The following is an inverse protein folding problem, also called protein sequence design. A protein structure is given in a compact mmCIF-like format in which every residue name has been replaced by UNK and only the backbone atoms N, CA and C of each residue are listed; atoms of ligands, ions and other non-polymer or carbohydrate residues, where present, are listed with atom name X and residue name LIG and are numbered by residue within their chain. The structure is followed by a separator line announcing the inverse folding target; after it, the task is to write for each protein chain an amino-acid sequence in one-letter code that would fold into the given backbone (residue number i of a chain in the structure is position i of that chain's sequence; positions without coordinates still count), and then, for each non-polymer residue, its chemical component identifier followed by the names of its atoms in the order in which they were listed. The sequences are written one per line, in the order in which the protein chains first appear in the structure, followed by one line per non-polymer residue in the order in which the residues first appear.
data_IF_521820825734
#
_entry.id   IF_521820825734
#
_cell.length_a   1.000
_cell.length_b   1.000
_cell.length_c   1.000
_cell.angle_alpha   90.00
_cell.angle_beta   90.00
_cell.angle_gamma   90.00
#
_symmetry.space_group_name_H-M   'P 1'
#
loop_
_entity.id
_entity.type
_entity.pdbx_description
1 polymer ?
#
# COMPACT_ATOMS: atom_id res chain seq x y z
N UNK A 1 -11.30 -26.74 -5.49
CA UNK A 1 -10.81 -25.46 -5.94
C UNK A 1 -10.32 -25.04 -5.40
N UNK A 2 -8.81 -24.12 -5.55
CA UNK A 2 -8.10 -23.90 -4.05
C UNK A 2 -8.49 -21.91 -4.24
N UNK A 3 -8.33 -22.06 -3.22
CA UNK A 3 -9.04 -20.47 -2.46
C UNK A 3 -7.99 -19.21 -2.77
N UNK A 4 -7.60 -18.42 -3.81
CA UNK A 4 -6.81 -17.61 -3.86
C UNK A 4 -6.80 -16.98 -2.70
N UNK A 5 -5.85 -16.84 -2.42
CA UNK A 5 -5.45 -15.86 -0.96
C UNK A 5 -4.88 -14.24 -1.64
N UNK A 6 -5.24 -13.44 -1.11
CA UNK A 6 -4.86 -12.19 -1.58
C UNK A 6 -4.17 -11.29 0.32
N UNK A 7 -3.26 -11.21 -0.27
CA UNK A 7 -2.51 -10.56 1.04
C UNK A 7 -2.16 -9.21 0.89
N UNK A 8 -2.92 -7.80 1.75
CA UNK A 8 -3.24 -6.62 1.64
C UNK A 8 -2.41 -6.20 2.37
N UNK A 9 -1.13 -5.38 2.43
CA UNK A 9 -0.41 -4.84 3.12
C UNK A 9 -0.41 -3.42 3.30
N UNK A 10 -1.00 -2.79 4.51
CA UNK A 10 -0.76 -0.83 4.53
C UNK A 10 0.24 -0.88 5.67
N UNK A 11 0.06 0.44 5.55
CA UNK A 11 0.75 1.36 7.03
C UNK A 11 1.63 2.32 6.81
N UNK A 12 2.26 3.04 7.84
CA UNK A 12 3.15 4.50 7.46
C UNK A 12 4.24 3.96 6.20
N UNK A 13 4.17 4.99 5.71
CA UNK A 13 5.33 5.14 4.89
C UNK A 13 6.77 4.89 5.67
N UNK A 14 7.93 4.08 5.10
CA UNK A 14 9.29 3.77 5.48
C UNK A 14 8.75 2.55 6.60
N UNK A 15 7.94 2.39 6.65
CA UNK A 15 7.54 1.05 7.49
C UNK A 15 8.12 -0.23 7.02
N UNK A 16 8.24 -0.65 5.37
CA UNK A 16 9.06 -1.76 5.12
C UNK A 16 7.64 -2.32 4.21
N UNK A 17 6.69 -1.64 3.62
CA UNK A 17 5.21 -2.19 2.83
C UNK A 17 6.50 -2.85 1.72
N UNK A 18 7.28 -2.14 0.45
CA UNK A 18 7.46 -2.77 -0.38
C UNK A 18 8.52 -3.77 -0.34
N UNK A 19 9.37 -3.59 0.61
CA UNK A 19 10.12 -5.14 1.11
C UNK A 19 9.70 -6.30 1.50
N UNK A 20 8.56 -6.00 2.11
CA UNK A 20 7.61 -7.69 2.79
C UNK A 20 6.70 -8.03 1.67
N UNK A 21 6.21 -7.29 0.66
CA UNK A 21 5.73 -7.46 -0.85
C UNK A 21 6.44 -8.03 -1.77
N UNK A 22 7.94 -7.77 -1.57
CA UNK A 22 8.62 -8.36 -2.04
C UNK A 22 9.32 -9.66 -2.16
N UNK A 23 9.18 -9.95 -0.56
CA UNK A 23 9.38 -11.27 0.08
C UNK A 23 8.45 -11.62 -0.46
N UNK A 24 7.52 -11.97 -0.30
CA UNK A 24 6.07 -12.57 -1.03
C UNK A 24 5.87 -13.04 -2.11
N UNK A 25 7.00 -11.86 -3.04
CA UNK A 25 7.66 -12.79 -4.39
C UNK A 25 8.14 -13.49 -4.48
N UNK A 26 9.02 -13.93 -3.57
CA UNK A 26 9.88 -14.66 -3.95
C UNK A 26 9.19 -15.93 -3.08
N UNK A 27 7.88 -16.11 -2.48
CA UNK A 27 7.28 -16.77 -2.47
C UNK A 27 6.23 -17.90 -3.05
N UNK A 28 5.90 -16.90 -4.23
CA UNK A 28 4.90 -17.44 -4.78
C UNK A 28 3.85 -16.34 -5.09
N UNK A 29 4.20 -15.01 -4.63
CA UNK A 29 2.62 -14.24 -4.64
C UNK A 29 2.79 -13.49 -5.83
N UNK A 30 1.56 -13.53 -6.72
CA UNK A 30 1.65 -12.51 -7.69
C UNK A 30 1.87 -11.06 -7.46
N UNK A 31 2.48 -10.02 -7.93
CA UNK A 31 1.96 -8.09 -7.70
C UNK A 31 0.97 -7.78 -8.63
N UNK A 32 0.09 -7.11 -7.57
CA UNK A 32 -1.15 -6.70 -8.83
C UNK A 32 -0.49 -4.99 -8.94
N UNK A 33 -0.23 -4.59 -9.70
CA UNK A 33 0.36 -3.46 -10.19
C UNK A 33 -0.83 -2.40 -10.35
N UNK A 34 -1.16 -1.59 -9.32
CA UNK A 34 -1.81 -0.60 -9.30
C UNK A 34 -1.67 0.53 -10.61
N UNK A 35 -3.66 1.23 -10.33
CA UNK A 35 -3.61 2.32 -11.77
C UNK A 35 -2.67 3.37 -10.82
N UNK A 36 -2.45 4.05 -11.32
CA UNK A 36 -2.38 5.94 -10.87
C UNK A 36 -2.43 6.96 -11.65
N UNK A 37 -3.11 7.95 -11.71
CA UNK A 37 -3.07 9.12 -12.59
C UNK A 37 -1.92 10.29 -12.43
N UNK A 38 -1.83 10.55 -13.14
CA UNK A 38 -0.49 12.20 -13.75
C UNK A 38 -1.44 13.27 -12.26
N UNK A 39 -0.27 13.68 -11.61
CA UNK A 39 -0.86 15.06 -10.44
C UNK A 39 -1.05 15.81 -11.61
N UNK A 40 -1.07 17.48 -11.00
CA UNK A 40 -2.02 18.21 -11.90
C UNK A 40 -0.98 19.32 -13.13
N UNK A 41 0.84 18.53 -12.67
CA UNK A 41 1.76 19.24 -12.91
C UNK A 41 1.59 18.51 -14.01
N UNK A 42 1.40 17.12 -14.33
CA UNK A 42 1.83 16.15 -15.35
C UNK A 42 2.60 15.49 -14.65
N UNK A 43 3.33 15.43 -13.85
CA UNK A 43 4.25 14.56 -13.55
C UNK A 43 3.52 13.25 -12.06
N UNK A 44 4.03 12.05 -12.54
CA UNK A 44 3.84 10.75 -11.73
C UNK A 44 5.07 10.77 -10.62
N UNK A 45 4.36 9.77 -9.65
CA UNK A 45 5.64 9.36 -8.78
C UNK A 45 5.85 8.22 -9.68
N UNK A 46 7.41 8.28 -9.82
CA UNK A 46 8.05 7.20 -10.16
C UNK A 46 7.87 6.03 -9.54
N UNK A 47 7.41 4.40 -9.65
CA UNK A 47 7.26 3.55 -8.46
C UNK A 47 6.99 2.29 -9.34
N UNK A 48 7.46 1.52 -8.79
CA UNK A 48 7.77 -0.11 -9.31
C UNK A 48 6.24 -0.55 -9.19
N UNK A 49 5.29 -0.43 -8.23
CA UNK A 49 3.91 -0.94 -7.95
C UNK A 49 2.63 -0.22 -8.73
N UNK A 50 3.32 0.55 -9.39
CA UNK A 50 2.23 0.96 -10.42
C UNK A 50 2.01 1.44 -12.22
N UNK A 51 1.27 1.71 -12.15
CA UNK A 51 1.17 2.02 -13.64
C UNK A 51 0.39 3.30 -14.38
N UNK A 52 1.43 4.26 -14.87
CA UNK A 52 0.29 5.59 -15.26
C UNK A 52 -1.02 5.09 -16.25
N UNK A 53 -2.26 5.76 -15.70
CA UNK A 53 -3.35 5.63 -16.60
C UNK A 53 -3.93 7.27 -16.83
N UNK A 54 -4.22 7.23 -17.73
CA UNK A 54 -4.96 8.83 -17.92
C UNK A 54 -6.31 8.55 -16.97
N UNK A 55 -6.65 10.28 -16.44
CA UNK A 55 -7.69 10.10 -15.80
C UNK A 55 -8.92 10.20 -16.60
N UNK A 56 -9.39 10.31 -17.62
CA UNK A 56 -10.06 10.22 -18.25
C UNK A 56 -10.84 8.32 -18.11
N UNK A 57 -9.91 7.66 -18.29
CA UNK A 57 -9.53 6.18 -18.50
C UNK A 57 -9.83 5.61 -17.15
N UNK A 58 -9.54 6.26 -15.79
CA UNK A 58 -9.24 5.90 -14.54
C UNK A 58 -11.13 5.80 -14.04
N UNK A 59 -11.73 7.35 -14.74
CA UNK A 59 -13.04 7.60 -14.06
C UNK A 59 -13.53 6.92 -14.82
N UNK A 60 -13.77 6.73 -16.04
CA UNK A 60 -14.20 5.42 -16.90
C UNK A 60 -14.60 4.29 -16.09
N UNK A 61 -13.55 3.88 -15.91
CA UNK A 61 -13.67 2.55 -14.99
C UNK A 61 -14.80 2.36 -13.46
N UNK A 62 -14.09 3.65 -12.88
CA UNK A 62 -14.77 4.08 -11.64
C UNK A 62 -16.68 4.12 -12.14
N UNK A 63 -16.66 4.95 -12.76
CA UNK A 63 -18.38 5.19 -13.47
C UNK A 63 -18.78 3.85 -14.00
N UNK A 64 -18.19 3.07 -14.52
CA UNK A 64 -18.80 1.42 -14.81
C UNK A 64 -18.54 0.26 -13.71
N UNK A 65 -18.15 0.88 -12.32
CA UNK A 65 -18.02 0.07 -11.17
C UNK A 65 -17.04 -1.23 -11.64
N UNK A 66 -16.02 -1.14 -12.09
CA UNK A 66 -14.69 -2.09 -12.66
C UNK A 66 -13.64 -2.16 -11.48
N UNK A 67 -13.28 -0.88 -10.27
CA UNK A 67 -12.57 -0.58 -9.92
C UNK A 67 -12.75 -0.74 -8.33
N UNK A 68 -12.00 -2.15 -8.13
CA UNK A 68 -11.98 -2.36 -6.79
C UNK A 68 -11.60 -1.51 -5.57
N UNK A 69 -10.70 -1.06 -5.65
CA UNK A 69 -9.80 -0.22 -5.43
C UNK A 69 -9.91 1.12 -5.99
N UNK A 70 -10.48 2.49 -5.33
CA UNK A 70 -10.33 3.66 -6.01
C UNK A 70 -10.25 4.53 -4.70
N UNK A 71 -8.98 5.59 -5.02
CA UNK A 71 -8.60 6.45 -3.31
C UNK A 71 -8.31 7.53 -4.26
N UNK A 72 -8.69 8.74 -3.87
CA UNK A 72 -8.67 10.20 -4.28
C UNK A 72 -7.19 10.63 -3.34
N UNK A 73 -6.27 11.13 -3.93
CA UNK A 73 -5.23 11.29 -3.17
C UNK A 73 -4.67 13.18 -3.48
N UNK A 74 -5.57 13.73 -3.51
CA UNK A 74 -5.65 15.54 -4.09
C UNK A 74 -5.95 15.33 -5.55
N UNK A 75 -4.54 15.83 -6.25
CA UNK A 75 -4.52 15.50 -7.55
C UNK A 75 -4.23 14.29 -7.94
N UNK A 76 -3.99 13.34 -7.58
CA UNK A 76 -3.94 12.12 -8.28
C UNK A 76 -4.49 11.13 -7.60
N UNK A 77 -5.16 9.96 -8.28
CA UNK A 77 -6.18 9.23 -7.85
C UNK A 77 -4.92 7.72 -8.31
N UNK A 78 -5.50 6.73 -7.20
CA UNK A 78 -4.75 5.20 -6.82
C UNK A 78 -6.04 4.61 -6.93
N UNK A 79 -5.89 3.40 -7.39
CA UNK A 79 -6.77 2.42 -7.93
C UNK A 79 -6.71 0.93 -8.19
N UNK A 80 -7.07 0.26 -8.20
CA UNK A 80 -6.47 -1.60 -8.65
C UNK A 80 -8.07 -1.93 -9.20
N UNK A 81 -8.25 -1.80 -10.32
CA UNK A 81 -9.35 -2.75 -11.18
C UNK A 81 -9.29 -4.35 -10.87
N UNK A 82 -10.85 -5.58 -10.70
CA UNK A 82 -11.10 -6.39 -10.68
C UNK A 82 -10.16 -7.13 -11.84
N UNK A 83 -9.95 -6.59 -12.75
CA UNK A 83 -9.25 -7.47 -14.10
C UNK A 83 -8.00 -7.59 -13.73
N UNK A 84 -7.27 -6.24 -12.84
CA UNK A 84 -5.66 -6.36 -12.39
C UNK A 84 -5.55 -7.80 -11.40
N UNK A 85 -6.44 -7.73 -10.57
CA UNK A 85 -6.02 -8.62 -9.21
C UNK A 85 -6.29 -9.84 -10.07
N UNK A 86 -7.48 -10.44 -10.79
CA UNK A 86 -7.66 -11.08 -11.97
C UNK A 86 -6.99 -12.13 -12.43
N UNK A 87 -5.98 -10.94 -13.10
CA UNK A 87 -4.88 -11.20 -14.52
C UNK A 87 -3.66 -11.72 -13.47
N UNK A 88 -3.15 -10.74 -12.36
CA UNK A 88 -2.16 -11.56 -11.25
C UNK A 88 -2.80 -12.81 -10.43
N UNK A 89 -4.06 -13.03 -10.66
CA UNK A 89 -4.27 -14.25 -9.64
C UNK A 89 -4.10 -15.51 -11.11
N UNK A 90 -4.11 -15.17 -12.26
CA UNK A 90 -3.80 -16.11 -13.20
C UNK A 90 -2.30 -16.44 -13.66
N UNK A 91 -1.57 -15.65 -13.26
CA UNK A 91 0.14 -15.66 -13.16
C UNK A 91 0.23 -16.27 -12.09
N UNK A 92 -0.14 -16.39 -10.75
CA UNK A 92 0.33 -16.50 -9.44
C UNK A 92 -0.74 -16.57 -8.84
N UNK A 93 -0.83 -17.85 -8.32
CA UNK A 93 -2.16 -18.53 -7.45
C UNK A 93 -3.34 -17.49 -6.27
N UNK A 94 -1.80 -17.25 -5.80
CA UNK A 94 -1.42 -15.69 -4.57
C UNK A 94 -1.77 -14.74 -5.22
N UNK A 95 -1.69 -13.22 -4.38
CA UNK A 95 -1.22 -12.35 -4.48
C UNK A 95 -1.54 -11.62 -3.83
N UNK A 96 -0.18 -10.06 -3.77
CA UNK A 96 0.07 -9.30 -3.03
C UNK A 96 -0.45 -8.23 -3.45
N UNK A 97 -0.86 -7.09 -2.66
CA UNK A 97 -1.59 -5.86 -2.66
C UNK A 97 -0.87 -4.67 -2.05
N UNK A 98 -0.45 -4.00 -2.12
CA UNK A 98 -0.47 -2.49 -0.92
C UNK A 98 -0.33 -1.54 -1.57
N UNK A 99 -1.65 -0.87 -0.70
CA UNK A 99 -2.23 0.21 -0.24
C UNK A 99 -2.77 0.47 0.70
N UNK A 100 -3.01 1.98 1.10
CA UNK A 100 -3.41 2.44 2.04
C UNK A 100 -4.81 2.38 2.86
N UNK A 101 -4.80 2.42 4.42
CA UNK A 101 -6.17 1.40 4.99
C UNK A 101 -7.86 1.75 4.20
N UNK A 102 -7.37 3.04 4.21
CA UNK A 102 -8.99 3.01 2.78
C UNK A 102 -9.12 2.05 1.37
N UNK A 103 -8.14 1.46 0.93
CA UNK A 103 -8.15 0.93 -0.21
C UNK A 103 -8.46 -0.59 0.18
N UNK A 104 -7.72 -0.71 1.50
CA UNK A 104 -8.03 -2.30 2.22
C UNK A 104 -9.36 -2.11 2.71
N UNK A 105 -9.87 -1.39 3.03
CA UNK A 105 -11.91 -1.19 3.36
C UNK A 105 -12.57 -1.87 1.86
N UNK A 106 -11.93 -1.86 0.73
CA UNK A 106 -12.68 -1.16 -0.34
C UNK A 106 -12.43 -3.06 -0.85
N UNK A 107 -10.98 -3.35 -0.76
CA UNK A 107 -10.85 -4.43 -1.13
C UNK A 107 -11.74 -5.23 -0.29
N UNK A 108 -12.10 -5.49 1.09
CA UNK A 108 -12.51 -6.15 2.02
C UNK A 108 -13.39 -6.68 2.09
N UNK A 109 -14.71 -5.32 1.33
CA UNK A 109 -15.77 -5.40 1.03
C UNK A 109 -16.51 -6.33 -0.38
N UNK A 110 -15.21 -5.99 -1.22
CA UNK A 110 -15.35 -7.04 -2.70
C UNK A 110 -14.73 -8.33 -2.27
N UNK A 111 -13.84 -8.60 -1.45
CA UNK A 111 -13.68 -10.10 -1.10
C UNK A 111 -14.79 -10.82 -0.42
N UNK A 112 -15.41 -10.12 0.64
CA UNK A 112 -16.62 -10.66 1.24
C UNK A 112 -17.79 -11.14 0.82
N UNK A 113 -17.90 -10.36 -0.85
CA UNK A 113 -18.63 -11.08 -1.79
C UNK A 113 -18.37 -12.36 -2.99
N UNK A 114 -17.14 -13.00 -2.06
CA UNK A 114 -16.57 -13.92 -3.12
C UNK A 114 -16.06 -14.55 -2.06
N UNK A 115 -16.83 -16.27 -2.33
CA UNK A 115 -16.32 -16.88 -1.19
C UNK A 115 -15.17 -17.65 -1.61
N UNK A 116 -14.86 -17.95 -3.21
CA UNK A 116 -13.59 -18.14 -3.23
C UNK A 116 -12.23 -17.80 -3.05
N UNK A 117 -12.41 -16.59 -2.70
CA UNK A 117 -11.28 -15.61 -2.33
C UNK A 117 -11.07 -15.69 -0.42
N UNK A 118 -9.54 -15.77 0.35
CA UNK A 118 -9.42 -15.44 1.04
C UNK A 118 -8.31 -13.87 1.26
N UNK A 119 -8.66 -13.25 2.03
CA UNK A 119 -7.83 -12.00 2.36
C UNK A 119 -7.45 -11.81 3.38
N UNK A 120 -5.94 -11.52 3.86
CA UNK A 120 -5.48 -11.75 4.49
C UNK A 120 -4.81 -9.66 5.05
N UNK A 121 -5.57 -9.35 5.88
CA UNK A 121 -4.93 -8.25 6.12
C UNK A 121 -3.59 -7.28 6.96
N UNK A 122 -2.90 -6.88 6.65
CA UNK A 122 -1.89 -6.63 7.38
C UNK A 122 -1.03 -5.49 7.41
N UNK A 123 -1.56 -4.55 9.24
CA UNK A 123 -0.79 -3.54 9.06
C UNK A 123 0.67 -3.89 9.57
N UNK A 124 1.40 -3.02 8.58
CA UNK A 124 2.89 -3.24 9.06
C UNK A 124 3.63 -1.57 9.51
N UNK A 125 4.06 -1.26 10.41
CA UNK A 125 4.66 -0.64 11.19
C UNK A 125 6.07 -0.58 11.85
N UNK A 126 6.83 0.24 12.06
CA UNK A 126 7.85 0.48 13.25
C UNK A 126 7.67 1.72 13.78
N UNK A 127 8.76 1.01 15.26
CA UNK A 127 8.64 2.29 16.26
C UNK A 127 9.38 3.61 15.06
N UNK A 128 8.48 4.28 15.76
CA UNK A 128 8.76 5.68 14.99
C UNK A 128 10.31 6.30 15.14
N UNK A 129 11.00 6.17 15.75
CA UNK A 129 12.59 6.29 15.48
C UNK A 129 13.21 5.65 14.30
N UNK A 130 12.50 4.21 14.31
CA UNK A 130 13.28 3.77 13.01
C UNK A 130 12.43 4.45 11.37
N UNK A 131 11.07 4.68 11.45
CA UNK A 131 10.68 5.01 10.24
C UNK A 131 11.26 6.58 10.23
N UNK A 132 11.39 7.75 11.29
CA UNK A 132 12.18 8.61 11.10
C UNK A 132 13.33 8.81 10.59
N UNK A 133 14.31 7.34 10.98
CA UNK A 133 15.87 7.51 10.51
C UNK A 133 15.29 6.90 8.76
N UNK A 134 14.55 6.05 8.44
CA UNK A 134 14.72 5.34 7.30
C UNK A 134 14.12 7.11 6.38
N UNK A 135 13.40 7.76 6.86
CA UNK A 135 12.56 9.11 6.13
C UNK A 135 13.60 10.00 6.33
N UNK A 136 14.75 10.80 6.81
CA UNK A 136 15.64 10.88 6.79
C UNK A 136 16.93 10.55 5.91
N UNK A 137 17.28 9.41 6.11
CA UNK A 137 18.29 9.05 5.40
C UNK A 137 17.91 8.74 3.80
N UNK A 138 16.58 8.78 3.36
CA UNK A 138 16.34 8.50 1.84
C UNK A 138 16.05 10.04 1.26
N UNK A 139 15.02 11.03 2.07
CA UNK A 139 15.31 12.27 2.18
C UNK A 139 16.60 13.04 1.87
N UNK A 140 17.29 12.60 2.29
CA UNK A 140 18.75 13.53 2.46
C UNK A 140 19.88 12.77 1.15
N UNK A 141 19.33 11.62 0.74
CA UNK A 141 19.94 11.08 -0.67
C UNK A 141 19.17 11.72 -1.58
N UNK A 142 18.12 11.87 -2.11
CA UNK A 142 17.26 11.96 -2.41
C UNK A 142 17.09 13.54 -3.02
N UNK A 143 17.68 14.61 -1.75
CA UNK A 143 17.44 16.45 -2.09
C UNK A 143 19.17 16.08 -2.45
N UNK A 144 20.10 15.61 -1.81
CA UNK A 144 21.32 15.36 -2.55
C UNK A 144 21.97 15.46 -4.17
N UNK A 145 21.36 14.39 -4.18
CA UNK A 145 21.18 13.73 -5.93
C UNK A 145 20.64 14.88 -6.49
N UNK A 146 19.14 15.41 -6.28
CA UNK A 146 18.57 16.47 -6.93
C UNK A 146 19.52 17.82 -7.24
N UNK A 147 20.42 18.09 -6.45
CA UNK A 147 20.82 19.48 -6.75
C UNK A 147 22.10 19.65 -7.63
N UNK A 148 22.23 17.96 -8.45
CA UNK A 148 23.13 18.30 -9.83
C UNK A 148 22.11 18.14 -11.00
N UNK A 149 20.82 17.92 -10.48
CA UNK A 149 19.42 18.17 -11.47
C UNK A 149 18.99 19.57 -12.15
N UNK A 150 19.80 20.53 -10.95
CA UNK A 150 18.88 22.07 -11.09
C UNK A 150 17.77 22.36 -10.31
N UNK A 151 17.59 23.38 -9.93
CA UNK A 151 17.10 24.54 -9.31
C UNK A 151 15.81 23.68 -9.04
N UNK A 152 14.96 23.38 -10.15
CA UNK A 152 13.44 22.91 -10.54
C UNK A 152 13.43 21.73 -9.87
N UNK A 153 14.62 21.18 -10.18
CA UNK A 153 14.30 19.76 -9.74
C UNK A 153 14.39 19.23 -8.62
N UNK A 154 15.33 19.97 -7.62
CA UNK A 154 15.60 20.14 -6.29
C UNK A 154 14.27 21.05 -5.35
N UNK A 155 13.66 22.02 -5.95
CA UNK A 155 12.48 22.67 -5.20
C UNK A 155 11.59 21.58 -5.18
N UNK A 156 11.10 21.14 -6.54
CA UNK A 156 10.17 19.84 -6.56
C UNK A 156 10.18 18.49 -5.46
N UNK A 157 11.93 18.29 -5.07
CA UNK A 157 12.23 16.92 -4.09
C UNK A 157 12.07 17.46 -2.63
N UNK A 158 12.06 19.23 -2.48
CA UNK A 158 12.22 19.58 -1.25
C UNK A 158 10.71 19.51 -0.83
N UNK A 159 9.75 20.22 -1.65
CA UNK A 159 8.23 20.38 -1.62
C UNK A 159 7.94 18.76 -1.39
N UNK A 160 8.21 18.02 -2.37
CA UNK A 160 7.84 16.65 -1.91
C UNK A 160 8.06 16.04 -0.39
N UNK A 161 9.00 16.09 0.30
CA UNK A 161 9.14 15.67 1.12
C UNK A 161 8.68 16.47 2.62
N UNK A 162 8.37 17.87 2.20
CA UNK A 162 8.05 18.57 3.51
C UNK A 162 6.73 18.12 2.83
N UNK A 163 5.49 18.00 2.16
CA UNK A 163 4.22 17.12 2.56
C UNK A 163 3.95 15.75 2.59
N UNK A 164 5.46 14.94 2.43
CA UNK A 164 5.19 13.55 3.03
C UNK A 164 5.36 13.68 4.70
N UNK A 165 6.41 14.59 5.20
CA UNK A 165 6.76 14.68 6.45
C UNK A 165 5.33 15.19 6.94
N UNK A 166 4.42 15.79 6.50
CA UNK A 166 3.35 16.06 7.08
C UNK A 166 2.09 15.28 7.24
N UNK A 167 1.92 14.89 5.88
CA UNK A 167 1.11 13.02 5.90
C UNK A 167 1.58 12.47 6.96
N UNK A 168 3.28 11.97 7.07
CA UNK A 168 3.34 11.36 8.56
C UNK A 168 2.71 11.90 9.71
N UNK A 169 3.25 12.90 9.61
CA UNK A 169 2.55 13.60 11.24
C UNK A 169 0.97 13.50 11.56
N UNK A 170 -0.01 13.56 10.81
CA UNK A 170 -1.20 13.51 10.62
C UNK A 170 -2.09 12.29 10.36
N UNK A 171 -1.96 12.08 9.00
CA UNK A 171 -2.98 11.03 8.21
C UNK A 171 -2.48 9.68 8.65
N UNK A 172 -0.85 9.23 8.45
CA UNK A 172 -0.89 8.20 9.03
C UNK A 172 -0.84 7.65 10.34
N UNK A 173 -0.66 8.77 11.33
CA UNK A 173 -0.95 8.56 12.99
C UNK A 173 -2.19 8.30 12.85
N UNK A 174 -3.09 8.67 13.18
CA UNK A 174 -4.25 8.57 12.70
C UNK A 174 -4.66 6.77 12.09
N UNK A 175 -3.81 6.88 10.95
CA UNK A 175 -4.07 5.04 10.75
C UNK A 175 -3.54 4.38 11.82
N UNK A 176 -2.19 4.21 12.48
CA UNK A 176 -1.68 3.59 13.66
C UNK A 176 -3.16 3.92 14.76
N UNK A 177 -3.83 4.49 15.24
CA UNK A 177 -4.41 5.15 15.63
C UNK A 177 -5.56 3.62 15.66
N UNK A 178 -5.98 3.86 14.40
CA UNK A 178 -6.49 2.44 13.90
C UNK A 178 -6.38 1.41 14.07
N UNK A 179 -5.36 0.90 13.86
CA UNK A 179 -4.70 -0.41 13.56
C UNK A 179 -4.81 -1.02 15.04
N UNK A 180 -3.86 -0.25 16.18
CA UNK A 180 -3.76 -0.74 17.44
C UNK A 180 -5.24 -0.75 18.34
N UNK A 181 -6.02 0.63 17.69
CA UNK A 181 -7.09 0.65 19.20
C UNK A 181 -8.19 0.63 18.35
N UNK A 182 -8.49 -0.02 17.19
CA UNK A 182 -9.67 -0.59 16.57
C UNK A 182 -10.82 0.65 16.58
N UNK A 183 -9.96 1.96 16.68
CA UNK A 183 -11.52 2.97 16.30
C UNK A 183 -12.54 2.94 15.53
N UNK A 184 -12.47 2.37 14.31
CA UNK A 184 -13.27 2.15 13.44
C UNK A 184 -14.94 1.28 13.59
N UNK A 185 -15.74 1.86 14.30
CA UNK A 185 -16.95 1.02 13.87
C UNK A 185 -17.28 1.48 12.23
N UNK A 186 -17.72 0.68 11.24
CA UNK A 186 -17.69 0.92 10.16
C UNK A 186 -19.28 1.44 10.32
N UNK A 187 -19.41 2.52 8.89
CA UNK A 187 -20.84 3.48 8.99
C UNK A 187 -22.41 1.96 8.78
N UNK A 188 -21.46 1.31 8.18
CA UNK A 188 -22.40 -0.48 8.50
C UNK A 188 -22.45 -1.39 9.45
N UNK A 189 -21.81 -0.71 10.59
CA UNK A 189 -22.33 -1.59 12.17
C UNK A 189 -21.15 -2.80 12.12
N UNK A 190 -19.85 -3.09 11.26
CA UNK A 190 -19.33 -4.11 10.92
C UNK A 190 -18.03 -3.96 11.50
N UNK A 191 -17.12 -4.40 12.69
CA UNK A 191 -15.63 -4.14 13.06
C UNK A 191 -14.76 -4.83 12.08
N UNK A 192 -14.05 -4.16 11.39
CA UNK A 192 -13.39 -3.97 10.72
C UNK A 192 -12.12 -3.99 11.43
N UNK A 193 -11.24 -5.33 11.32
CA UNK A 193 -9.72 -5.59 11.87
C UNK A 193 -8.83 -5.85 11.09
N UNK A 194 -7.37 -5.80 11.39
CA UNK A 194 -6.40 -6.34 10.56
C UNK A 194 -6.63 -7.48 11.20
N UNK A 195 -5.50 -8.78 10.64
CA UNK A 195 -5.53 -9.88 11.19
C UNK A 195 -3.88 -9.89 11.43
N UNK A 196 -3.38 -9.07 11.08
CA UNK A 196 -1.76 -9.06 11.67
C UNK A 196 -1.57 -7.63 11.95
N UNK A 197 -0.93 -7.15 12.72
CA UNK A 197 -0.50 -5.76 13.61
C UNK A 197 1.33 -6.07 13.50
N UNK A 198 1.66 -6.12 12.81
CA UNK A 198 3.18 -6.24 12.80
C UNK A 198 3.70 -4.93 13.82
N UNK A 199 4.19 -4.79 14.86
CA UNK A 199 4.39 -3.39 15.56
C UNK A 199 6.73 -3.35 14.82
N UNK A 200 6.92 -4.13 14.85
CA UNK A 200 8.45 -3.90 14.15
C UNK A 200 8.81 -4.61 12.92
N UNK A 201 9.35 -4.26 12.22
CA UNK A 201 10.06 -4.77 10.53
C UNK A 201 11.27 -4.37 10.44
N UNK A 202 12.11 -5.42 10.13
CA UNK A 202 13.66 -4.90 9.69
C UNK A 202 14.42 -6.08 9.63
N UNK A 203 15.44 -5.94 9.16
CA UNK A 203 16.50 -7.26 8.35
C UNK A 203 16.48 -8.39 9.19
N UNK A 204 16.37 -8.20 10.55
CA UNK A 204 16.53 -9.48 11.20
C UNK A 204 15.10 -10.08 11.02
N UNK A 205 14.18 -9.84 11.34
CA UNK A 205 12.92 -10.11 10.96
C UNK A 205 11.94 -10.23 9.95
N UNK A 206 12.40 -9.35 8.45
CA UNK A 206 11.61 -9.41 7.48
C UNK A 206 11.21 -10.56 7.37
N UNK A 207 12.17 -11.87 6.93
CA UNK A 207 11.71 -13.23 6.06
C UNK A 207 11.29 -13.95 6.86
N UNK A 208 11.20 -14.17 8.59
CA UNK A 208 10.54 -14.75 9.20
C UNK A 208 9.23 -14.41 9.10
N UNK A 209 8.94 -13.17 9.06
CA UNK A 209 7.57 -12.77 8.96
C UNK A 209 6.95 -13.17 7.28
N UNK A 210 7.95 -12.79 6.38
CA UNK A 210 7.44 -13.18 5.14
C UNK A 210 6.77 -14.53 5.11
N UNK A 211 7.61 -15.62 5.60
CA UNK A 211 7.26 -17.06 5.81
C UNK A 211 5.71 -17.29 6.39
N UNK A 212 5.46 -16.67 7.83
CA UNK A 212 4.54 -16.66 8.74
C UNK A 212 3.30 -16.40 7.67
N UNK A 213 3.56 -15.20 7.08
CA UNK A 213 2.17 -15.01 6.11
C UNK A 213 2.16 -15.69 5.15
N UNK A 214 2.94 -16.13 4.60
CA UNK A 214 3.05 -16.81 2.91
C UNK A 214 2.31 -17.96 3.83
N UNK A 215 2.22 -18.62 4.75
CA UNK A 215 1.79 -20.33 5.27
C UNK A 215 0.71 -19.79 6.10
N UNK A 216 0.27 -18.71 6.16
CA UNK A 216 -1.05 -18.19 6.55
C UNK A 216 -1.19 -18.59 8.27
N UNK A 217 -0.04 -18.41 8.91
CA UNK A 217 0.56 -18.67 10.17
C UNK A 217 0.44 -17.12 11.04
N UNK A 218 -0.28 -17.31 11.97
CA UNK A 218 0.44 -15.95 13.19
C UNK A 218 1.36 -15.36 12.73
N UNK A 219 2.06 -14.22 12.33
CA UNK A 219 2.74 -13.17 12.44
C UNK A 219 3.02 -13.23 13.52
N UNK A 220 4.10 -13.24 14.40
CA UNK A 220 4.33 -12.83 16.07
C UNK A 220 4.39 -11.14 15.82
N UNK A 221 3.29 -10.93 16.41
CA UNK A 221 3.45 -8.99 16.76
C UNK A 221 4.13 -8.48 17.17
#
# INVERSE_FOLDING_TARGET
MTVGRIVAITGPSFSGKSTLAHLLGHRGFGRVLASLTPGADGNTADGIDHRVMQARDFNNLVAAGQMVIAINMGAQSFGVSAKEIEAAQLESENVVIVCEPAGIRQLDAWCKQRSEISLTRVFLDNPSQFINQRFLERATEEIMRSRMAGASVQNRVLKHYAELMKVMATTENEWRNQAYFQVDEDSAGGSFRFDYVISRFDTFNAKEIADQIAKGLPAFC
#
